data_IF_022732357964
#
_entry.id   IF_022732357964
#
_cell.length_a   1.000
_cell.length_b   1.000
_cell.length_c   1.000
_cell.angle_alpha   90.00
_cell.angle_beta   90.00
_cell.angle_gamma   90.00
#
_symmetry.space_group_name_H-M   'P 1'
#
loop_
_entity.id
_entity.type
_entity.pdbx_description
1 polymer ?
#
# COMPACT_ATOMS: atom_id res chain seq x y z
N UNK A 1 32.16 -1.04 0.74
CA UNK A 1 31.46 0.05 0.15
C UNK A 1 31.21 -0.09 -1.39
N UNK A 2 29.95 -0.85 -1.75
CA UNK A 2 29.93 -0.74 -3.09
C UNK A 2 29.63 1.25 -3.66
N UNK A 3 29.98 1.54 -4.48
CA UNK A 3 29.93 3.25 -5.09
C UNK A 3 28.48 3.67 -4.84
N UNK A 4 28.23 4.41 -4.10
CA UNK A 4 26.76 5.03 -4.67
C UNK A 4 26.48 5.04 -5.99
N UNK A 5 25.99 4.41 -6.76
CA UNK A 5 25.88 4.57 -8.17
C UNK A 5 25.04 5.96 -8.62
N UNK A 6 25.75 6.30 -9.73
CA UNK A 6 25.48 7.53 -10.24
C UNK A 6 23.97 7.84 -10.36
N UNK A 7 23.53 9.41 -10.97
CA UNK A 7 21.99 9.73 -10.34
C UNK A 7 21.05 8.91 -11.61
N UNK A 8 20.27 7.79 -11.09
CA UNK A 8 19.48 7.19 -11.80
C UNK A 8 18.53 7.86 -12.63
N UNK A 9 18.50 7.64 -13.76
CA UNK A 9 17.60 8.38 -14.96
C UNK A 9 16.11 7.99 -14.42
N UNK A 10 15.21 8.81 -14.38
CA UNK A 10 13.79 8.35 -13.88
C UNK A 10 12.86 7.83 -14.76
N UNK A 11 13.10 6.37 -14.65
CA UNK A 11 12.00 5.52 -15.53
C UNK A 11 10.56 5.39 -15.31
N UNK A 12 9.60 5.43 -15.99
CA UNK A 12 8.69 5.28 -15.86
C UNK A 12 8.07 3.74 -14.97
N UNK A 13 6.39 3.80 -14.82
CA UNK A 13 6.32 2.54 -14.10
C UNK A 13 6.23 1.44 -14.60
N UNK A 14 5.90 1.36 -15.97
CA UNK A 14 5.77 0.24 -16.85
C UNK A 14 7.03 0.19 -17.45
N UNK A 15 8.23 0.91 -17.62
CA UNK A 15 9.58 0.39 -18.19
C UNK A 15 9.88 -0.20 -16.85
N UNK A 16 9.65 0.34 -16.02
CA UNK A 16 10.63 -0.68 -14.38
C UNK A 16 10.04 -1.58 -14.31
N UNK A 17 8.52 -1.70 -14.57
CA UNK A 17 8.09 -3.56 -14.31
C UNK A 17 8.27 -4.36 -15.48
N UNK A 18 8.00 -3.39 -16.76
CA UNK A 18 8.46 -4.65 -17.92
C UNK A 18 10.06 -4.73 -18.35
N UNK A 19 11.21 -4.41 -17.46
CA UNK A 19 12.15 -4.72 -17.58
C UNK A 19 12.61 -5.63 -16.14
N UNK A 20 11.70 -6.11 -15.78
CA UNK A 20 11.78 -6.65 -14.85
C UNK A 20 11.76 -6.51 -13.33
N UNK A 21 12.25 -4.89 -13.00
CA UNK A 21 12.34 -4.51 -11.89
C UNK A 21 11.24 -4.84 -10.12
N UNK A 22 11.65 -4.79 -9.08
CA UNK A 22 10.77 -4.58 -8.21
C UNK A 22 10.85 -3.18 -7.73
N UNK A 23 9.28 -2.80 -7.76
CA UNK A 23 8.99 -1.56 -7.65
C UNK A 23 8.44 -1.43 -6.14
N UNK A 24 8.81 -0.48 -4.91
CA UNK A 24 8.32 -0.54 -4.03
C UNK A 24 7.70 0.12 -3.24
N UNK A 25 6.23 -0.15 -3.07
CA UNK A 25 5.58 1.11 -2.67
C UNK A 25 5.66 1.34 -1.55
N UNK A 26 5.06 2.73 -0.85
CA UNK A 26 5.05 3.46 0.19
C UNK A 26 4.20 2.73 1.32
N UNK A 27 4.06 3.33 2.38
CA UNK A 27 2.73 2.69 3.71
C UNK A 27 1.68 3.60 3.90
N UNK A 28 1.48 3.31 5.39
CA UNK A 28 0.19 4.05 5.77
C UNK A 28 0.06 5.40 5.93
N UNK A 29 -0.76 6.21 5.37
CA UNK A 29 -0.13 7.52 5.38
C UNK A 29 -1.38 7.77 6.52
N UNK A 30 -2.33 7.37 6.41
CA UNK A 30 -3.97 7.98 7.22
C UNK A 30 -3.31 7.51 8.69
N UNK A 31 -2.72 6.06 9.02
CA UNK A 31 -2.71 5.63 10.43
C UNK A 31 -1.62 5.73 11.12
N UNK A 32 -0.69 6.20 9.71
CA UNK A 32 0.71 7.19 10.40
C UNK A 32 0.93 8.42 11.41
N UNK A 33 -0.63 9.22 10.60
CA UNK A 33 -0.24 10.91 10.70
C UNK A 33 -1.04 10.62 11.78
N UNK A 34 -2.42 9.57 12.03
CA UNK A 34 -3.05 10.20 13.10
C UNK A 34 -2.34 9.44 14.65
N UNK A 35 -1.80 8.71 14.52
CA UNK A 35 -0.15 8.29 15.69
C UNK A 35 0.65 9.36 16.37
N UNK A 36 0.48 10.47 14.60
CA UNK A 36 1.54 11.59 15.26
C UNK A 36 0.24 13.07 15.26
N UNK A 37 -0.72 12.76 15.71
CA UNK A 37 -1.37 13.82 15.45
C UNK A 37 -2.17 14.65 14.39
N UNK A 38 -1.67 14.07 13.65
CA UNK A 38 -2.07 15.22 12.52
C UNK A 38 -2.94 15.01 11.40
N UNK A 39 -3.55 13.58 11.75
CA UNK A 39 -5.01 13.26 11.51
C UNK A 39 -5.82 12.69 12.34
N UNK A 40 -7.42 13.14 11.88
CA UNK A 40 -8.54 12.42 12.87
C UNK A 40 -8.94 11.36 12.37
N UNK A 41 -8.91 10.27 13.10
CA UNK A 41 -9.85 9.18 13.37
C UNK A 41 -11.03 9.05 13.18
N UNK A 42 -11.77 8.69 11.89
CA UNK A 42 -13.17 8.98 11.55
C UNK A 42 -13.93 9.15 10.23
N UNK A 43 -13.41 10.41 10.27
CA UNK A 43 -13.65 10.36 8.36
C UNK A 43 -12.10 10.27 7.86
N UNK A 44 -11.33 10.15 8.54
CA UNK A 44 -9.48 10.26 7.81
C UNK A 44 -9.39 11.13 6.83
N UNK A 45 -9.62 12.33 7.09
CA UNK A 45 -9.09 13.33 5.48
C UNK A 45 -7.82 13.88 5.89
N UNK A 46 -7.64 14.45 4.54
CA UNK A 46 -5.77 14.36 4.47
C UNK A 46 -5.62 16.25 4.53
N UNK A 47 -6.68 17.08 5.40
CA UNK A 47 -6.75 18.83 5.51
C UNK A 47 -5.02 18.93 6.43
N UNK A 48 -4.29 17.64 7.20
CA UNK A 48 -3.07 17.93 7.36
C UNK A 48 -2.00 18.23 6.07
N UNK A 49 -2.04 18.00 4.83
CA UNK A 49 -1.51 18.45 3.79
C UNK A 49 -1.42 19.97 3.35
N UNK A 50 -2.82 21.03 4.18
CA UNK A 50 -2.53 22.53 3.97
C UNK A 50 -2.24 22.87 5.85
N UNK A 51 -2.61 22.01 6.68
CA UNK A 51 -2.74 22.87 7.84
C UNK A 51 -1.16 22.56 8.28
N UNK A 52 -0.82 21.36 8.04
CA UNK A 52 0.74 20.89 8.73
C UNK A 52 1.47 20.03 7.10
N UNK A 53 1.89 20.74 6.15
CA UNK A 53 2.31 20.51 4.97
C UNK A 53 4.00 20.05 5.79
N UNK A 54 4.73 20.07 6.58
CA UNK A 54 6.03 19.73 7.18
C UNK A 54 5.63 18.11 7.59
N UNK A 55 4.81 17.93 8.03
CA UNK A 55 4.30 16.95 8.40
C UNK A 55 4.30 15.45 7.10
N UNK A 56 3.68 16.28 6.81
CA UNK A 56 2.83 14.92 5.20
C UNK A 56 4.14 14.85 4.60
N UNK A 57 5.37 16.19 4.29
CA UNK A 57 6.47 16.17 3.88
C UNK A 57 7.47 15.12 4.25
N UNK A 58 7.11 15.06 5.50
CA UNK A 58 8.72 14.61 6.48
C UNK A 58 8.17 12.97 6.43
N UNK A 59 6.75 12.52 6.53
CA UNK A 59 6.24 11.13 5.79
C UNK A 59 6.56 10.81 4.57
N UNK A 60 6.44 11.33 3.52
CA UNK A 60 6.88 11.00 2.56
C UNK A 60 8.32 11.00 2.22
N UNK A 61 9.08 11.75 2.85
CA UNK A 61 10.26 11.64 2.96
C UNK A 61 11.48 10.21 3.62
N UNK A 62 10.49 10.15 5.16
CA UNK A 62 10.24 8.84 5.37
C UNK A 62 10.44 7.45 4.76
N UNK A 63 9.54 7.69 3.87
CA UNK A 63 9.35 6.66 3.17
C UNK A 63 9.79 6.77 1.94
N UNK A 64 10.43 7.59 1.26
CA UNK A 64 11.54 7.54 0.36
C UNK A 64 12.97 7.19 1.14
N UNK A 65 12.76 7.60 1.89
CA UNK A 65 14.17 7.23 2.58
C UNK A 65 14.15 5.44 2.95
N UNK A 66 13.50 5.08 2.98
CA UNK A 66 12.84 3.87 3.66
C UNK A 66 13.08 2.54 2.22
N UNK A 67 12.80 3.38 0.97
CA UNK A 67 13.37 2.99 0.12
C UNK A 67 11.93 2.77 -1.55
N UNK A 68 10.94 3.56 -0.85
CA UNK A 68 9.70 3.54 -1.56
C UNK A 68 10.33 3.68 -3.05
N UNK A 69 9.71 3.31 -4.10
CA UNK A 69 9.51 3.67 -5.50
C UNK A 69 8.96 4.90 -5.80
N UNK A 70 7.57 4.69 -5.29
CA UNK A 70 6.54 5.24 -5.29
C UNK A 70 6.29 6.30 -3.67
N UNK A 71 5.82 7.48 -4.70
CA UNK A 71 4.90 8.09 -3.46
C UNK A 71 3.48 8.04 -3.57
N UNK A 72 2.41 7.92 -3.05
CA UNK A 72 1.33 8.07 -3.46
C UNK A 72 0.49 9.31 -3.10
N UNK A 73 -0.20 10.38 -3.09
CA UNK A 73 -0.89 11.92 -3.24
C UNK A 73 -1.66 11.50 -1.81
N UNK A 74 -1.08 12.23 -0.51
CA UNK A 74 -2.02 12.15 0.50
C UNK A 74 -3.20 12.80 -0.19
N UNK A 75 -4.08 12.78 -0.67
CA UNK A 75 -5.64 13.74 -1.88
C UNK A 75 -6.57 12.91 -0.94
N UNK A 76 -8.05 13.15 -0.92
CA UNK A 76 -9.12 12.76 -0.40
C UNK A 76 -9.31 11.81 -1.09
N UNK A 77 -10.16 10.87 -1.66
CA UNK A 77 -11.18 10.34 -1.65
C UNK A 77 -12.50 10.50 -2.03
N UNK A 78 -12.92 11.32 -3.27
CA UNK A 78 -13.95 12.09 -3.14
C UNK A 78 -15.13 11.00 -2.93
N UNK A 79 -15.87 11.49 -2.05
CA UNK A 79 -17.20 10.98 -1.55
C UNK A 79 -18.33 12.15 -1.92
N UNK A 80 -19.63 12.17 -2.46
CA UNK A 80 -20.07 13.62 -2.64
C UNK A 80 -20.66 14.62 -1.91
N UNK A 81 -20.81 13.63 -0.47
CA UNK A 81 -21.24 14.26 0.85
C UNK A 81 -20.17 15.13 1.17
N UNK A 82 -18.64 14.89 0.84
CA UNK A 82 -17.37 15.15 1.70
C UNK A 82 -16.73 16.40 0.51
N UNK A 83 -16.82 16.17 -0.32
CA UNK A 83 -16.53 17.36 -1.30
C UNK A 83 -16.66 18.48 -0.47
N UNK A 84 -15.65 19.29 0.63
CA UNK A 84 -15.72 20.50 0.89
C UNK A 84 -15.27 21.46 0.05
N UNK A 85 -15.75 22.87 0.26
CA UNK A 85 -15.37 23.65 -1.12
C UNK A 85 -13.75 23.87 -0.78
N UNK A 86 -12.96 22.83 -0.49
CA UNK A 86 -11.57 23.18 -0.54
C UNK A 86 -10.83 21.74 -0.97
N UNK A 87 -11.49 20.74 -1.38
CA UNK A 87 -11.14 19.87 -1.77
C UNK A 87 -9.84 19.69 -2.68
N UNK A 88 -9.98 20.46 -3.82
CA UNK A 88 -9.86 20.86 -5.14
C UNK A 88 -7.68 21.42 -4.69
N UNK A 89 -8.09 22.48 -3.70
CA UNK A 89 -6.90 22.95 -2.90
C UNK A 89 -5.92 22.23 -2.41
N UNK A 90 -6.49 21.22 -1.36
CA UNK A 90 -6.09 20.40 -0.85
C UNK A 90 -5.47 18.77 -2.10
N UNK A 91 -6.02 18.52 -2.51
CA UNK A 91 -5.49 17.72 -3.74
C UNK A 91 -4.89 18.03 -4.16
N UNK A 92 -4.87 19.12 -5.07
CA UNK A 92 -3.46 20.01 -5.71
C UNK A 92 -2.35 20.35 -4.71
N UNK A 93 -2.20 20.50 -3.28
CA UNK A 93 -1.47 20.67 -2.82
C UNK A 93 -0.42 19.03 -2.47
N UNK A 94 -1.43 18.65 -2.26
CA UNK A 94 -0.90 16.83 -1.99
C UNK A 94 -0.16 16.32 -2.66
N UNK A 95 -0.48 16.62 -4.41
CA UNK A 95 0.47 16.41 -5.43
C UNK A 95 1.45 17.35 -5.41
N UNK A 96 1.60 18.42 -5.16
CA UNK A 96 2.81 19.25 -5.05
C UNK A 96 4.03 18.42 -4.15
N UNK A 97 3.07 18.48 -2.81
CA UNK A 97 3.95 17.79 -1.84
C UNK A 97 4.82 16.75 -2.51
N UNK A 98 3.89 15.60 -2.90
CA UNK A 98 4.21 13.98 -2.83
C UNK A 98 5.58 14.22 -4.02
N UNK A 99 5.21 15.25 -5.17
CA UNK A 99 6.42 15.78 -6.72
C UNK A 99 7.48 16.49 -5.77
N UNK A 100 7.83 17.39 -5.26
CA UNK A 100 8.56 17.84 -4.14
C UNK A 100 9.66 16.93 -3.56
N UNK A 101 8.86 15.98 -3.26
CA UNK A 101 9.87 14.69 -2.25
C UNK A 101 10.25 13.87 -3.35
N UNK A 102 9.42 13.41 -4.36
CA UNK A 102 10.14 12.57 -5.26
C UNK A 102 11.27 12.85 -6.17
N UNK A 103 11.28 13.82 -6.58
CA UNK A 103 12.22 14.36 -7.11
C UNK A 103 13.21 14.71 -6.67
N UNK A 104 13.41 14.67 -4.95
CA UNK A 104 14.91 14.72 -4.09
C UNK A 104 15.26 13.00 -4.05
N UNK A 105 15.07 12.08 -4.58
CA UNK A 105 15.06 10.42 -5.05
C UNK A 105 14.42 9.67 -6.08
N UNK A 106 14.40 10.55 -7.17
CA UNK A 106 13.98 9.70 -8.56
C UNK A 106 12.65 8.92 -8.14
N UNK A 107 12.18 8.83 -7.25
CA UNK A 107 10.54 8.08 -7.23
C UNK A 107 9.61 8.80 -8.30
N UNK A 108 8.65 7.84 -8.01
CA UNK A 108 7.35 8.29 -8.99
C UNK A 108 5.90 8.56 -8.01
N UNK A 109 5.54 9.72 -8.31
CA UNK A 109 4.20 9.88 -8.03
C UNK A 109 3.04 9.03 -8.44
N UNK A 110 2.50 9.01 -7.40
CA UNK A 110 1.14 8.13 -7.57
C UNK A 110 -0.60 8.89 -7.22
N UNK A 111 -1.05 9.02 -8.29
CA UNK A 111 -2.52 9.77 -8.19
C UNK A 111 -3.84 8.69 -7.84
N UNK A 112 -4.21 8.45 -6.08
CA UNK A 112 -4.75 7.82 -5.93
C UNK A 112 -6.76 8.03 -5.89
N UNK A 113 -7.18 7.04 -6.56
CA UNK A 113 -8.61 7.19 -6.22
C UNK A 113 -9.52 6.33 -5.25
N UNK A 114 -9.95 6.03 -4.50
CA UNK A 114 -11.12 5.46 -4.11
C UNK A 114 -12.18 5.16 -4.29
N UNK A 115 -13.02 3.79 -3.83
CA UNK A 115 -14.51 3.44 -4.14
C UNK A 115 -15.17 4.81 -3.11
N UNK A 116 -16.14 5.03 -3.64
CA UNK A 116 -17.68 5.94 -3.41
C UNK A 116 -18.42 5.52 -2.02
N UNK A 117 -18.83 6.57 -1.54
CA UNK A 117 -19.79 6.02 -0.38
C UNK A 117 -20.98 5.93 -1.04
N UNK A 118 -21.79 6.44 -2.51
CA UNK A 118 -22.87 6.22 -3.16
C UNK A 118 -22.98 5.09 -4.05
N UNK A 119 -21.88 3.87 -4.21
CA UNK A 119 -21.87 2.88 -4.69
C UNK A 119 -22.87 1.77 -4.48
N UNK A 120 -22.80 2.09 -2.86
CA UNK A 120 -23.67 1.31 -1.99
C UNK A 120 -25.09 1.60 -1.65
N UNK A 121 -25.70 2.53 -1.93
CA UNK A 121 -26.75 3.09 -2.03
C UNK A 121 -27.76 3.73 -3.41
N UNK A 122 -26.23 3.78 -4.61
CA UNK A 122 -27.06 4.65 -5.65
C UNK A 122 -26.01 3.87 -6.79
N UNK A 123 -26.15 2.81 -7.27
CA UNK A 123 -25.22 2.26 -8.51
C UNK A 123 -25.60 3.46 -9.42
N UNK A 124 -25.72 4.65 -9.70
CA UNK A 124 -25.56 5.43 -10.57
C UNK A 124 -24.04 5.78 -11.28
N UNK A 125 -24.02 4.65 -12.12
CA UNK A 125 -22.49 4.55 -12.61
C UNK A 125 -21.91 6.24 -13.43
N UNK A 126 -22.86 6.59 -13.71
CA UNK A 126 -22.73 7.67 -14.68
C UNK A 126 -22.49 9.31 -13.35
N UNK A 127 -22.79 9.42 -12.26
CA UNK A 127 -22.84 10.07 -11.28
C UNK A 127 -21.41 10.07 -10.56
N UNK A 128 -21.29 8.60 -10.54
CA UNK A 128 -19.71 7.55 -10.05
C UNK A 128 -18.90 8.29 -10.57
N UNK A 129 -18.87 8.00 -11.96
CA UNK A 129 -17.67 8.48 -12.51
C UNK A 129 -17.51 9.61 -13.20
N UNK A 130 -18.10 10.72 -12.95
CA UNK A 130 -18.06 11.95 -12.55
C UNK A 130 -17.43 12.02 -11.80
N UNK A 131 -17.53 11.64 -10.45
CA UNK A 131 -17.01 11.90 -9.01
C UNK A 131 -15.55 11.45 -9.41
N UNK A 132 -14.69 10.30 -10.22
CA UNK A 132 -13.43 10.03 -10.55
C UNK A 132 -13.36 11.15 -11.12
N UNK A 133 -13.50 11.37 -12.62
CA UNK A 133 -13.35 12.91 -13.35
C UNK A 133 -12.91 13.81 -12.63
N UNK A 134 -13.42 14.58 -11.94
CA UNK A 134 -13.29 15.20 -10.98
C UNK A 134 -11.89 15.76 -10.25
N UNK A 135 -11.56 14.08 -9.77
CA UNK A 135 -10.27 14.10 -8.88
C UNK A 135 -9.31 13.58 -10.38
N UNK A 136 -9.78 12.76 -10.93
CA UNK A 136 -8.78 12.47 -12.37
C UNK A 136 -8.11 13.77 -13.12
N UNK A 137 -9.31 15.27 -12.82
CA UNK A 137 -8.94 16.45 -13.47
C UNK A 137 -7.57 16.84 -12.72
N UNK A 138 -7.40 16.90 -11.69
CA UNK A 138 -6.41 17.02 -10.55
C UNK A 138 -5.00 16.55 -10.63
N UNK A 139 -5.17 15.25 -10.89
CA UNK A 139 -4.08 14.57 -11.35
C UNK A 139 -2.82 14.73 -12.80
N UNK A 140 -4.10 15.18 -13.57
CA UNK A 140 -3.66 15.48 -15.34
C UNK A 140 -3.35 16.83 -14.99
N UNK A 141 -3.56 17.68 -14.37
CA UNK A 141 -2.77 19.03 -14.53
C UNK A 141 -1.48 19.33 -13.47
N UNK A 142 -1.50 17.68 -12.90
CA UNK A 142 -0.62 18.08 -11.20
C UNK A 142 0.49 16.88 -11.94
N UNK A 143 0.08 16.63 -13.40
CA UNK A 143 1.05 15.16 -14.16
C UNK A 143 1.62 14.28 -13.29
N UNK A 144 0.85 13.66 -12.83
CA UNK A 144 1.62 12.67 -11.86
C UNK A 144 1.86 11.24 -12.39
N UNK A 145 2.72 10.73 -12.00
CA UNK A 145 3.40 9.70 -13.47
C UNK A 145 2.81 8.47 -13.52
N UNK A 146 1.68 7.64 -13.15
CA UNK A 146 0.96 6.87 -12.92
C UNK A 146 -0.85 7.02 -11.93
N UNK A 147 -1.69 6.38 -12.16
CA UNK A 147 -2.70 6.45 -11.16
C UNK A 147 -3.16 5.32 -10.55
N UNK A 148 -3.28 4.63 -9.26
CA UNK A 148 -4.03 3.84 -8.53
C UNK A 148 -5.51 4.22 -8.13
N UNK A 149 -6.49 3.15 -8.96
CA UNK A 149 -7.71 3.18 -8.07
C UNK A 149 -7.28 1.75 -6.73
N UNK A 150 -7.95 2.46 -5.91
CA UNK A 150 -7.79 1.30 -4.86
C UNK A 150 -8.66 1.15 -3.87
N UNK A 151 -8.98 0.55 -2.74
CA UNK A 151 -9.77 0.56 -2.08
C UNK A 151 -10.94 0.41 -2.44
N UNK A 152 -11.29 -0.93 -3.08
CA UNK A 152 -12.62 -1.03 -3.64
C UNK A 152 -12.94 -2.42 -3.42
N UNK A 153 -14.01 -2.59 -2.55
CA UNK A 153 -14.85 -3.83 -2.37
C UNK A 153 -15.67 -4.45 -3.79
N UNK A 154 -16.07 -3.75 -4.46
CA UNK A 154 -16.80 -3.99 -5.44
C UNK A 154 -16.09 -3.92 -6.99
N UNK A 155 -15.84 -5.18 -7.65
CA UNK A 155 -15.20 -4.78 -9.06
C UNK A 155 -15.92 -4.08 -10.00
N UNK A 156 -16.93 -4.16 -10.33
CA UNK A 156 -18.07 -3.20 -10.96
C UNK A 156 -17.94 -1.51 -10.61
N UNK A 157 -17.58 -1.18 -9.51
CA UNK A 157 -16.94 0.59 -9.31
C UNK A 157 -15.55 0.64 -9.91
N UNK A 158 -14.52 -0.95 -9.51
CA UNK A 158 -13.50 -0.76 -9.91
C UNK A 158 -13.24 -0.70 -11.11
N UNK A 159 -13.83 -0.99 -11.81
CA UNK A 159 -14.09 -1.32 -13.44
C UNK A 159 -14.39 0.26 -13.80
N UNK A 160 -14.98 0.44 -13.51
CA UNK A 160 -15.72 2.15 -13.94
C UNK A 160 -14.72 3.28 -13.17
N UNK A 161 -13.64 3.00 -12.53
CA UNK A 161 -12.70 3.73 -12.19
C UNK A 161 -11.72 3.83 -13.14
N UNK A 162 -11.60 2.53 -13.44
CA UNK A 162 -9.96 2.14 -14.44
C UNK A 162 -10.64 2.76 -15.49
N UNK A 163 -11.52 2.60 -16.36
CA UNK A 163 -12.54 2.92 -17.22
C UNK A 163 -12.39 4.68 -17.48
N UNK A 164 -12.56 5.52 -16.29
CA UNK A 164 -12.11 6.83 -16.57
C UNK A 164 -11.12 7.07 -16.42
N UNK A 165 -10.15 6.62 -15.60
CA UNK A 165 -8.85 6.96 -15.30
C UNK A 165 -7.88 6.83 -16.60
N UNK A 166 -8.18 5.84 -17.41
CA UNK A 166 -7.65 5.52 -18.99
C UNK A 166 -7.78 6.69 -19.90
N UNK A 167 -9.18 7.51 -18.89
CA UNK A 167 -9.19 9.18 -20.51
C UNK A 167 -8.19 9.88 -20.59
N UNK A 168 -6.78 9.84 -19.35
CA UNK A 168 -5.35 11.27 -19.79
C UNK A 168 -4.57 10.05 -20.04
N UNK A 169 -4.50 8.67 -20.93
CA UNK A 169 -3.52 8.08 -21.01
C UNK A 169 -2.27 7.29 -20.40
N UNK A 170 -2.05 8.07 -19.09
CA UNK A 170 -1.24 7.59 -17.88
C UNK A 170 -1.47 5.78 -17.56
N UNK A 171 -0.22 5.40 -16.88
CA UNK A 171 -0.41 3.90 -16.71
C UNK A 171 -1.69 3.86 -15.53
N UNK A 172 -2.07 2.73 -15.61
CA UNK A 172 -3.60 2.43 -14.83
C UNK A 172 -3.35 1.36 -13.69
N UNK A 173 -3.08 1.57 -12.40
CA UNK A 173 -3.10 -0.25 -11.09
C UNK A 173 -3.93 0.41 -10.53
N UNK A 174 -4.80 -0.75 -10.40
CA UNK A 174 -6.11 -1.19 -9.38
C UNK A 174 -5.55 -2.02 -8.37
N UNK A 175 -6.76 -2.01 -7.22
CA UNK A 175 -5.93 -2.91 -6.24
C UNK A 175 -7.34 -2.67 -5.42
N UNK A 176 -7.92 -3.90 -5.07
CA UNK A 176 -9.05 -4.58 -4.25
C UNK A 176 -8.93 -4.37 -2.83
N UNK A 177 -9.91 -4.14 -2.20
CA UNK A 177 -9.51 -4.39 -0.64
C UNK A 177 -10.75 -5.47 0.08
N UNK A 178 -10.38 -7.09 -0.90
CA UNK A 178 -11.10 -8.11 -0.90
C UNK A 178 -10.46 -9.40 -0.23
N UNK A 179 -10.77 -10.10 0.41
CA UNK A 179 -9.83 -11.33 0.81
C UNK A 179 -10.07 -13.07 -0.60
N UNK A 180 -9.91 -13.40 -0.29
CA UNK A 180 -9.83 -15.10 -0.77
C UNK A 180 -11.35 -15.17 -1.04
N UNK A 181 -12.58 -14.77 -0.26
CA UNK A 181 -13.92 -14.70 -0.29
C UNK A 181 -14.12 -14.58 -1.77
N UNK A 182 -13.42 -13.42 -2.30
CA UNK A 182 -14.29 -12.61 -3.42
C UNK A 182 -14.49 -11.02 -3.12
N UNK A 183 -15.27 -10.40 -3.91
CA UNK A 183 -16.02 -8.93 -3.89
C UNK A 183 -16.97 -9.53 -3.09
N UNK A 184 -17.72 -7.73 -2.62
CA UNK A 184 -18.75 -8.18 -2.08
C UNK A 184 -20.13 -8.26 -2.45
N UNK A 185 -20.12 -9.13 -4.06
CA UNK A 185 -20.96 -9.19 -4.73
C UNK A 185 -20.81 -10.77 -5.10
N UNK A 186 -19.37 -11.69 -4.20
CA UNK A 186 -19.28 -12.80 -4.45
C UNK A 186 -18.68 -12.98 -6.05
N UNK A 187 -18.04 -12.22 -6.62
CA UNK A 187 -16.97 -12.41 -7.86
C UNK A 187 -15.74 -12.65 -7.18
N UNK A 188 -15.61 -13.85 -7.41
CA UNK A 188 -14.17 -14.55 -7.06
C UNK A 188 -12.98 -13.56 -7.70
N UNK A 189 -11.62 -13.54 -6.80
CA UNK A 189 -10.72 -12.82 -6.75
C UNK A 189 -9.99 -12.95 -8.77
N UNK A 190 -10.12 -14.50 -9.02
CA UNK A 190 -9.63 -14.24 -10.28
C UNK A 190 -10.16 -13.64 -11.38
N UNK A 191 -12.26 -13.99 -10.98
CA UNK A 191 -12.52 -12.88 -12.19
C UNK A 191 -12.66 -11.20 -12.25
N UNK A 192 -12.55 -11.25 -10.93
CA UNK A 192 -12.32 -9.74 -10.48
C UNK A 192 -10.69 -9.11 -11.30
N UNK A 193 -10.13 -9.62 -11.21
CA UNK A 193 -8.77 -9.64 -12.07
C UNK A 193 -8.81 -9.66 -13.50
N UNK A 194 -9.34 -10.68 -14.06
CA UNK A 194 -9.91 -10.58 -15.38
C UNK A 194 -10.49 -9.59 -15.56
N UNK A 195 -11.58 -9.15 -15.16
CA UNK A 195 -12.47 -8.45 -15.57
C UNK A 195 -11.93 -6.63 -15.42
N UNK A 196 -10.57 -6.20 -14.50
CA UNK A 196 -10.16 -5.45 -14.37
C UNK A 196 -8.92 -5.07 -15.47
N UNK A 197 -8.69 -6.61 -15.79
CA UNK A 197 -7.65 -6.38 -16.73
C UNK A 197 -8.18 -5.83 -18.22
N UNK A 198 -9.54 -6.30 -18.27
CA UNK A 198 -10.26 -6.43 -19.79
C UNK A 198 -10.61 -4.72 -19.58
N UNK A 199 -10.76 -4.01 -18.05
CA UNK A 199 -11.10 -2.77 -18.21
C UNK A 199 -9.75 -1.82 -18.84
N UNK A 200 -8.74 -2.65 -18.87
CA UNK A 200 -7.42 -1.96 -19.40
C UNK A 200 -6.65 -1.26 -18.09
N UNK A 201 -6.45 -1.86 -17.28
CA UNK A 201 -5.42 -2.02 -15.87
C UNK A 201 -4.16 -2.86 -16.83
N UNK A 202 -2.84 -1.96 -16.31
CA UNK A 202 -1.51 -2.35 -16.31
C UNK A 202 -0.99 -3.29 -15.42
N UNK A 203 -2.03 -2.74 -13.94
CA UNK A 203 -1.15 -3.40 -12.65
C UNK A 203 -2.60 -3.60 -11.91
N UNK A 204 -2.33 -5.02 -11.43
CA UNK A 204 -3.34 -5.58 -10.69
C UNK A 204 -3.57 -6.12 -9.22
N UNK A 205 -3.90 -5.93 -8.33
CA UNK A 205 -3.67 -6.40 -7.16
C UNK A 205 -4.53 -6.36 -5.60
N UNK A 206 -4.49 -6.52 -4.86
CA UNK A 206 -5.03 -5.84 -3.34
C UNK A 206 -4.12 -4.86 -2.35
N UNK A 207 -5.29 -4.24 -1.59
CA UNK A 207 -4.34 -3.47 -0.65
C UNK A 207 -5.70 -3.44 0.28
N UNK A 208 -5.15 -3.24 1.37
CA UNK A 208 -5.71 -2.76 2.56
C UNK A 208 -6.60 -4.25 3.21
N UNK A 209 -6.94 -3.89 4.54
CA UNK A 209 -8.14 -4.77 5.02
C UNK A 209 -7.48 -6.23 5.41
N UNK A 210 -6.75 -6.51 4.83
CA UNK A 210 -5.84 -8.31 5.01
C UNK A 210 -4.68 -8.05 5.59
N UNK A 211 -4.26 -8.90 6.37
CA UNK A 211 -3.16 -8.82 6.72
C UNK A 211 -2.04 -9.83 5.44
N UNK A 212 -0.99 -9.56 5.61
CA UNK A 212 -0.02 -10.47 4.93
C UNK A 212 -0.21 -11.73 4.08
N UNK A 213 -0.36 -12.75 4.93
CA UNK A 213 -0.56 -14.03 4.38
C UNK A 213 -2.21 -14.08 3.65
N UNK A 214 -3.23 -13.58 4.24
CA UNK A 214 -4.19 -13.40 3.46
C UNK A 214 -4.60 -12.73 2.12
N UNK A 215 -4.05 -11.60 1.84
CA UNK A 215 -3.58 -10.54 0.73
C UNK A 215 -2.61 -11.70 -0.05
N UNK A 216 -1.86 -12.85 -0.05
CA UNK A 216 -1.55 -13.33 -0.89
C UNK A 216 -1.52 -14.29 -1.42
N UNK A 217 -2.83 -15.07 -0.49
CA UNK A 217 -3.65 -16.11 -1.04
C UNK A 217 -4.48 -15.80 -2.06
N UNK A 218 -4.86 -14.07 -1.93
CA UNK A 218 -6.12 -13.47 -2.64
C UNK A 218 -5.02 -13.33 -4.01
N UNK A 219 -4.00 -12.56 -3.79
CA UNK A 219 -2.80 -12.46 -4.93
C UNK A 219 -2.41 -13.88 -5.71
N UNK A 220 -2.61 -14.80 -5.13
CA UNK A 220 -2.64 -16.37 -6.02
C UNK A 220 -3.93 -16.60 -6.43
N UNK A 221 -4.94 -16.50 -6.54
CA UNK A 221 -6.62 -16.69 -7.20
C UNK A 221 -6.40 -15.67 -8.22
N UNK A 222 -6.07 -14.18 -7.91
CA UNK A 222 -5.93 -13.36 -8.88
C UNK A 222 -5.06 -13.43 -10.29
N UNK A 223 -4.07 -13.82 -9.85
CA UNK A 223 -3.09 -14.86 -11.09
C UNK A 223 -3.29 -15.77 -11.53
N UNK A 224 -3.99 -17.03 -11.16
CA UNK A 224 -4.96 -17.95 -11.68
C UNK A 224 -5.79 -17.59 -12.55
N UNK A 225 -6.74 -16.76 -12.11
CA UNK A 225 -7.57 -16.36 -13.02
C UNK A 225 -7.02 -15.11 -14.40
N UNK A 226 -6.35 -14.62 -13.62
CA UNK A 226 -5.38 -14.24 -15.53
C UNK A 226 -4.61 -14.70 -16.44
N UNK A 227 -4.11 -16.20 -15.80
CA UNK A 227 -3.48 -17.10 -16.78
C UNK A 227 -4.67 -17.41 -17.52
N UNK A 228 -5.40 -18.36 -16.80
CA UNK A 228 -6.43 -19.11 -17.31
C UNK A 228 -7.84 -18.12 -18.27
N UNK A 229 -7.68 -17.02 -18.13
CA UNK A 229 -8.03 -16.03 -19.05
C UNK A 229 -7.06 -15.72 -20.30
N UNK A 230 -5.90 -16.17 -20.45
CA UNK A 230 -4.87 -16.40 -21.55
C UNK A 230 -4.54 -14.28 -21.25
N UNK A 231 -4.71 -13.65 -20.18
CA UNK A 231 -4.45 -12.09 -20.15
C UNK A 231 -2.63 -12.19 -18.67
N UNK A 232 -2.52 -11.55 -19.36
CA UNK A 232 -1.08 -10.85 -18.51
C UNK A 232 -1.06 -8.92 -18.07
N UNK A 233 -1.32 -8.57 -16.50
CA UNK A 233 -1.09 -7.71 -15.92
C UNK A 233 0.76 -8.01 -15.03
N UNK A 234 0.56 -6.62 -14.79
CA UNK A 234 1.71 -6.54 -13.79
C UNK A 234 0.93 -6.79 -12.14
N UNK A 235 1.59 -7.30 -11.17
CA UNK A 235 1.17 -8.01 -10.12
C UNK A 235 1.24 -6.75 -9.00
N UNK A 236 0.36 -6.54 -8.34
CA UNK A 236 0.81 -5.40 -6.99
C UNK A 236 0.09 -5.80 -5.64
N UNK A 237 1.20 -5.76 -4.37
CA UNK A 237 0.07 -6.00 -3.10
C UNK A 237 0.79 -4.94 -2.52
N UNK A 238 -0.50 -4.14 -1.21
CA UNK A 238 -0.11 -3.35 -0.36
C UNK A 238 -1.24 -4.14 0.32
N UNK A 239 -0.75 -5.05 1.23
CA UNK A 239 -1.37 -5.52 2.20
C UNK A 239 -1.36 -4.70 4.07
N UNK A 240 -2.20 -5.05 4.71
CA UNK A 240 -2.33 -4.65 6.41
C UNK A 240 -1.33 -4.83 7.06
N UNK A 241 -0.47 -3.53 7.95
CA UNK A 241 0.67 -3.72 8.92
C UNK A 241 0.25 -4.49 10.11
N UNK A 242 -0.85 -5.23 10.13
CA UNK A 242 -1.57 -6.10 10.87
C UNK A 242 -1.70 -7.34 10.77
N UNK A 243 -1.15 -8.05 11.53
CA UNK A 243 -1.51 -9.94 11.76
C UNK A 243 -3.61 -9.86 12.22
N UNK A 244 -4.64 -10.14 11.22
CA UNK A 244 -5.59 -10.75 11.17
C UNK A 244 -5.88 -12.21 11.07
N UNK A 245 -5.68 -12.71 11.58
CA UNK A 245 -6.33 -14.11 11.07
C UNK A 245 -7.53 -14.60 11.59
N UNK A 246 -7.98 -13.50 12.37
CA UNK A 246 -9.42 -13.80 12.50
C UNK A 246 -10.36 -13.10 12.01
N UNK A 247 -10.43 -11.72 10.98
CA UNK A 247 -11.08 -11.84 9.79
C UNK A 247 -12.10 -12.12 9.20
N UNK A 248 -13.39 -11.63 8.84
CA UNK A 248 -13.59 -12.64 8.14
C UNK A 248 -13.91 -11.47 6.48
N UNK A 249 -14.80 -11.92 6.05
CA UNK A 249 -15.06 -11.34 4.73
C UNK A 249 -14.81 -9.45 4.40
N UNK A 250 -15.33 -8.77 5.87
CA UNK A 250 -15.13 -7.58 5.76
C UNK A 250 -13.68 -6.98 6.12
N UNK A 251 -13.43 -7.96 7.06
CA UNK A 251 -11.34 -7.58 6.80
C UNK A 251 -11.69 -7.31 8.36
N UNK A 252 -10.56 -5.85 8.74
CA UNK A 252 -9.76 -5.56 9.79
C UNK A 252 -11.09 -4.45 10.73
N UNK A 253 -11.84 -4.03 9.49
CA UNK A 253 -12.74 -2.69 9.69
C UNK A 253 -13.75 -3.63 10.94
N UNK A 254 -14.15 -4.92 10.74
CA UNK A 254 -14.99 -5.53 11.54
C UNK A 254 -14.51 -6.15 12.71
N UNK A 255 -13.33 -5.66 12.83
CA UNK A 255 -12.63 -6.80 13.81
C UNK A 255 -12.70 -5.33 15.27
N UNK A 256 -13.17 -6.06 16.62
CA UNK A 256 -13.76 -5.13 17.92
C UNK A 256 -12.50 -4.30 18.51
N UNK A 257 -10.93 -4.43 18.10
CA UNK A 257 -9.98 -3.26 18.18
C UNK A 257 -9.95 -2.95 17.20
N UNK A 258 -10.86 -2.11 16.04
CA UNK A 258 -10.68 -1.66 14.68
C UNK A 258 -11.26 0.37 15.62
N UNK A 259 -10.27 1.22 15.38
CA UNK A 259 -9.41 1.45 15.20
C UNK A 259 -7.87 1.67 16.04
N UNK A 260 -8.44 1.49 17.67
CA UNK A 260 -7.50 1.83 19.12
C UNK A 260 -7.11 1.11 19.48
N UNK A 261 -7.32 -0.11 18.83
CA UNK A 261 -6.54 -1.45 19.94
C UNK A 261 -6.30 -2.46 18.75
N UNK A 262 -5.17 -1.89 17.78
CA UNK A 262 -4.43 -2.85 17.07
C UNK A 262 -3.19 -2.90 17.10
N UNK A 263 -2.65 -2.60 18.35
CA UNK A 263 -1.38 -2.39 18.63
C UNK A 263 -0.36 -3.95 18.88
N UNK A 264 -1.54 -4.74 19.22
CA UNK A 264 -1.07 -5.96 19.57
C UNK A 264 -0.77 -7.17 18.22
N UNK A 265 -1.21 -5.96 16.65
CA UNK A 265 -1.31 -7.00 15.81
C UNK A 265 -0.32 -6.54 14.83
N UNK A 266 0.62 -5.11 15.22
CA UNK A 266 1.21 -4.86 14.48
C UNK A 266 2.43 -5.63 13.90
N UNK A 267 2.81 -5.81 12.16
CA UNK A 267 3.87 -6.61 12.01
C UNK A 267 5.31 -6.42 12.79
N UNK A 268 6.01 -7.32 12.34
CA UNK A 268 7.15 -6.82 12.93
C UNK A 268 8.01 -6.55 11.29
N UNK A 269 9.13 -6.44 11.60
CA UNK A 269 10.27 -6.05 10.06
C UNK A 269 10.43 -7.50 9.77
N UNK A 270 10.44 -8.39 10.50
CA UNK A 270 10.70 -9.93 9.88
C UNK A 270 9.65 -10.06 9.39
N UNK A 271 8.46 -9.91 10.12
CA UNK A 271 6.97 -10.42 9.43
C UNK A 271 6.84 -10.09 8.04
N UNK A 272 7.33 -8.66 7.78
CA UNK A 272 7.26 -8.20 6.71
C UNK A 272 8.65 -8.53 4.99
N UNK A 273 9.62 -9.14 5.97
CA UNK A 273 10.58 -9.00 5.19
C UNK A 273 10.26 -11.10 4.54
N UNK A 274 9.91 -11.56 5.43
CA UNK A 274 8.70 -13.10 4.88
C UNK A 274 7.93 -12.67 3.88
N UNK A 275 7.27 -11.95 4.18
CA UNK A 275 6.28 -11.22 3.07
C UNK A 275 6.87 -10.66 1.85
N UNK A 276 7.63 -9.99 2.06
CA UNK A 276 7.85 -9.46 0.47
C UNK A 276 8.83 -10.35 -0.72
N UNK A 277 9.59 -11.37 0.49
CA UNK A 277 10.14 -12.67 0.20
C UNK A 277 9.00 -13.65 -0.99
N UNK A 278 7.88 -14.09 0.45
CA UNK A 278 6.62 -14.50 -0.53
C UNK A 278 5.81 -13.80 -1.74
N UNK A 279 5.91 -12.62 -1.67
CA UNK A 279 5.18 -11.76 -2.63
C UNK A 279 5.97 -11.72 -3.99
N UNK A 280 7.42 -11.47 -3.61
CA UNK A 280 8.37 -11.85 -5.15
C UNK A 280 7.99 -13.20 -5.79
N UNK A 281 8.63 -14.20 -4.65
CA UNK A 281 8.14 -15.43 -4.93
C UNK A 281 6.90 -16.13 -5.77
N UNK A 282 5.90 -15.31 -5.78
CA UNK A 282 4.75 -15.59 -5.77
C UNK A 282 4.37 -14.47 -7.66
N UNK A 283 5.18 -14.02 -7.88
CA UNK A 283 5.83 -12.90 -8.97
C UNK A 283 4.87 -11.02 -9.11
N UNK A 284 4.64 -11.16 -7.66
CA UNK A 284 4.24 -9.92 -7.55
C UNK A 284 5.61 -9.25 -8.07
N UNK A 285 5.32 -7.29 -8.04
CA UNK A 285 6.50 -6.82 -8.63
C UNK A 285 6.54 -5.39 -8.11
N UNK A 286 5.19 -4.79 -7.85
CA UNK A 286 4.72 -3.85 -7.10
C UNK A 286 4.51 -4.42 -5.45
N UNK A 287 5.26 -4.05 -4.74
CA UNK A 287 5.10 -4.56 -3.24
C UNK A 287 5.13 -3.31 -2.46
N UNK A 288 4.48 -3.36 -1.55
CA UNK A 288 4.08 -2.15 -0.51
C UNK A 288 3.12 -2.28 0.66
N UNK A 289 2.75 -1.52 1.36
CA UNK A 289 1.52 -1.59 2.19
C UNK A 289 0.96 -0.51 2.47
N UNK A 290 -0.38 -0.31 3.23
CA UNK A 290 -1.17 0.01 3.38
C UNK A 290 -1.48 0.64 4.86
N UNK A 291 -2.74 0.42 5.84
CA UNK A 291 -2.87 1.00 7.31
C UNK A 291 -1.90 -0.18 7.93
N UNK A 292 -1.13 0.81 8.59
CA UNK A 292 -0.15 -0.22 9.71
C UNK A 292 1.24 -0.04 9.05
N UNK A 293 1.73 -0.18 7.93
CA UNK A 293 3.00 0.02 7.42
C UNK A 293 3.51 1.65 7.53
N UNK A 294 4.85 1.58 8.30
CA UNK A 294 5.66 2.40 9.20
C UNK A 294 6.73 1.99 8.33
N UNK A 295 7.40 3.76 8.03
CA UNK A 295 8.67 3.46 7.44
C UNK A 295 9.70 2.41 7.25
N UNK A 296 10.10 1.90 8.44
CA UNK A 296 10.54 0.71 8.75
C UNK A 296 10.41 -0.54 8.15
N UNK A 297 8.77 -0.73 8.27
CA UNK A 297 8.11 -1.85 7.21
C UNK A 297 8.29 -1.44 6.17
N UNK A 298 8.43 -0.46 5.54
CA UNK A 298 8.90 -0.33 3.82
C UNK A 298 10.50 -0.65 3.65
N UNK A 299 11.24 -0.15 5.07
CA UNK A 299 12.85 -0.46 4.82
C UNK A 299 12.74 -2.05 4.66
N UNK A 300 12.19 -2.74 5.38
CA UNK A 300 11.76 -4.72 5.81
C UNK A 300 12.07 -5.03 3.97
N UNK A 301 10.47 -4.71 3.38
CA UNK A 301 10.67 -5.21 1.94
C UNK A 301 11.70 -4.84 0.95
N UNK A 302 12.19 -3.64 1.45
CA UNK A 302 13.28 -2.50 0.47
C UNK A 302 15.08 -3.41 0.72
N UNK A 303 15.13 -4.08 2.25
CA UNK A 303 16.24 -5.05 2.71
C UNK A 303 15.94 -6.47 2.07
N UNK A 304 14.49 -7.20 2.29
CA UNK A 304 14.91 -8.45 1.83
C UNK A 304 14.95 -8.55 0.60
N UNK A 305 14.66 -7.72 -0.29
CA UNK A 305 15.14 -7.53 -1.63
C UNK A 305 15.76 -6.97 -2.30
N UNK A 306 17.12 -6.63 -1.42
CA UNK A 306 18.13 -5.60 -2.18
C UNK A 306 19.05 -6.73 -2.48
N UNK A 307 18.91 -7.99 -2.45
CA UNK A 307 19.85 -8.92 -3.57
C UNK A 307 19.45 -9.18 -4.66
N UNK A 308 17.72 -9.16 -5.37
CA UNK A 308 17.30 -8.60 -6.55
C UNK A 308 17.28 -7.52 -7.13
N UNK A 309 17.04 -6.23 -6.08
CA UNK A 309 17.41 -4.92 -6.67
C UNK A 309 18.86 -4.56 -7.15
N UNK A 310 20.02 -4.97 -6.43
CA UNK A 310 21.07 -4.97 -6.22
C UNK A 310 21.60 -3.94 -5.62
N UNK A 311 20.80 -3.19 -4.78
CA UNK A 311 21.25 -1.98 -3.60
C UNK A 311 20.15 -2.19 -2.28
N UNK A 312 20.71 -1.49 -1.12
CA UNK A 312 20.31 -1.35 -0.08
C UNK A 312 19.63 0.04 0.39
N UNK A 313 18.29 0.10 0.39
CA UNK A 313 17.68 1.95 0.90
C UNK A 313 18.54 2.59 1.34
N UNK A 314 18.42 4.30 1.59
CA UNK A 314 19.50 4.99 2.19
C UNK A 314 19.03 4.94 4.17
N UNK A 315 17.99 4.48 4.73
CA UNK A 315 17.34 4.38 5.65
C UNK A 315 18.22 2.84 6.28
N UNK A 316 18.43 1.68 5.31
CA UNK A 316 19.54 0.86 5.68
C UNK A 316 21.06 1.62 6.52
N UNK A 317 21.55 2.44 6.62
CA UNK A 317 22.44 3.29 7.00
C UNK A 317 22.32 3.06 7.93
N UNK A 318 21.34 3.15 8.92
CA UNK A 318 21.07 3.40 9.99
C UNK A 318 20.64 2.10 10.49
N UNK A 319 20.48 0.70 9.88
CA UNK A 319 20.31 -0.48 10.54
C UNK A 319 21.01 -1.35 10.44
N UNK A 320 21.34 -2.70 11.32
CA UNK A 320 21.75 -3.72 10.61
C UNK A 320 21.06 -5.12 10.27
N UNK A 321 21.21 -5.81 9.17
CA UNK A 321 20.64 -6.77 8.96
C UNK A 321 20.30 -8.14 9.11
N UNK A 322 19.33 -8.46 9.73
CA UNK A 322 19.14 -9.73 11.19
C UNK A 322 19.65 -9.47 12.02
N UNK A 323 19.69 -8.15 12.63
CA UNK A 323 19.98 -7.72 13.65
C UNK A 323 21.36 -7.43 14.34
N UNK A 324 22.32 -7.80 13.17
CA UNK A 324 24.13 -7.33 13.53
C UNK A 324 23.98 -5.93 13.84
N UNK A 325 23.58 -5.21 14.11
CA UNK A 325 23.77 -3.78 14.82
C UNK A 325 23.65 -4.21 16.39
N UNK A 326 22.98 -5.43 16.75
CA UNK A 326 23.39 -5.87 18.36
C UNK A 326 24.79 -6.31 18.44
N UNK A 327 26.07 -6.64 17.73
CA UNK A 327 26.57 -7.41 17.37
C UNK A 327 28.44 -7.25 18.71
N UNK A 328 27.58 -5.50 18.70
CA UNK A 328 28.62 -4.77 19.82
C UNK A 328 28.28 -5.15 21.05
N UNK A 329 27.07 -5.44 21.46
CA UNK A 329 26.66 -5.41 22.78
C UNK A 329 27.54 -6.27 23.79
N UNK A 330 27.11 -5.38 24.72
CA UNK A 330 27.97 -5.93 26.80
C UNK A 330 27.43 -7.21 26.50
N UNK A 331 26.09 -7.35 26.33
CA UNK A 331 25.64 -8.63 27.46
C UNK A 331 25.49 -9.80 26.44
N UNK A 332 26.26 -10.72 26.31
CA UNK A 332 26.21 -12.50 25.73
C UNK A 332 25.46 -12.68 24.92
N UNK A 333 23.89 -12.88 25.77
CA UNK A 333 22.80 -13.00 24.96
C UNK A 333 22.06 -12.49 24.25
N UNK A 334 22.33 -10.85 24.05
CA UNK A 334 22.20 -9.71 23.24
C UNK A 334 22.58 -9.90 21.82
N UNK A 335 23.89 -9.98 21.85
CA UNK A 335 24.61 -10.25 20.72
C UNK A 335 24.33 -11.66 20.14
N UNK A 336 23.85 -13.18 20.91
CA UNK A 336 23.62 -14.34 20.12
C UNK A 336 21.92 -14.08 19.49
N UNK A 337 21.74 -13.02 19.34
CA UNK A 337 20.43 -12.42 18.65
C UNK A 337 20.58 -11.87 17.10
N UNK A 338 21.55 -11.65 17.10
CA UNK A 338 22.16 -10.59 15.65
C UNK A 338 22.32 -11.36 14.41
N UNK A 339 21.66 -12.63 14.41
CA UNK A 339 22.02 -13.68 13.15
C UNK A 339 19.91 -13.89 12.60
N UNK A 340 19.70 -14.51 11.51
CA UNK A 340 18.44 -14.77 11.08
C UNK A 340 17.99 -15.58 11.79
N UNK A 341 18.68 -16.75 11.78
CA UNK A 341 17.62 -17.74 12.45
C UNK A 341 17.28 -17.76 13.90
N UNK A 342 17.67 -16.49 14.30
CA UNK A 342 17.23 -16.19 15.99
C UNK A 342 15.89 -15.28 15.50
N UNK A 343 15.55 -14.49 15.06
CA UNK A 343 14.58 -13.62 14.41
C UNK A 343 13.27 -14.48 13.69
N UNK A 344 13.93 -14.78 12.58
CA UNK A 344 13.05 -15.91 11.51
C UNK A 344 11.73 -17.03 12.93
N UNK A 345 12.74 -17.37 14.05
CA UNK A 345 12.18 -18.60 14.64
C UNK A 345 11.67 -18.00 15.83
N UNK A 346 11.88 -16.82 16.30
CA UNK A 346 11.62 -16.13 17.54
C UNK A 346 9.63 -15.85 17.15
N UNK A 347 9.39 -16.57 18.48
CA UNK A 347 7.58 -16.59 18.25
C UNK A 347 7.79 -15.09 19.47
N UNK A 348 7.52 -13.93 18.98
CA UNK A 348 7.04 -12.64 20.23
C UNK A 348 6.37 -12.66 21.06
N UNK A 349 6.24 -12.76 22.16
CA UNK A 349 5.12 -12.81 23.07
C UNK A 349 4.35 -11.80 23.07
N UNK A 350 2.91 -11.70 23.30
CA UNK A 350 2.25 -10.64 22.87
C UNK A 350 2.13 -9.70 24.59
N UNK A 351 2.75 -10.10 25.88
CA UNK A 351 2.65 -9.59 26.94
C UNK A 351 1.46 -9.32 27.76
N UNK A 352 0.05 -9.58 27.16
CA UNK A 352 -1.31 -9.00 27.66
C UNK A 352 -1.24 -10.84 27.86
N UNK A 353 -1.29 -11.16 29.13
CA UNK A 353 -1.84 -12.65 29.26
C UNK A 353 -2.96 -13.32 30.02
N UNK A 354 -3.75 -11.56 29.95
CA UNK A 354 -5.47 -11.63 30.45
C UNK A 354 -6.21 -11.46 28.94
N UNK A 355 -5.71 -11.41 27.59
CA UNK A 355 -6.24 -11.14 26.43
C UNK A 355 -6.29 -12.42 25.58
N UNK A 356 -6.79 -12.51 24.66
CA UNK A 356 -7.35 -13.48 24.21
C UNK A 356 -6.21 -13.11 23.04
N UNK A 357 -6.19 -14.25 21.66
CA UNK A 357 -4.77 -14.20 20.77
C UNK A 357 -5.85 -13.53 19.33
N UNK A 358 -7.20 -13.59 19.62
CA UNK A 358 -8.16 -13.56 18.44
C UNK A 358 -9.43 -12.67 18.99
N UNK A 359 -10.11 -12.37 17.98
CA UNK A 359 -11.76 -11.55 18.37
C UNK A 359 -12.25 -12.27 17.07
N UNK A 360 -13.72 -12.23 17.68
CA UNK A 360 -14.93 -12.61 16.65
C UNK A 360 -15.80 -10.77 16.28
N UNK A 361 -15.26 -10.92 14.94
CA UNK A 361 -15.65 -9.77 14.34
C UNK A 361 -17.34 -9.79 14.52
N UNK A 362 -17.35 -7.98 14.32
CA UNK A 362 -18.87 -7.84 15.27
C UNK A 362 -19.55 -8.25 14.17
N UNK A 363 -20.00 -8.07 12.77
CA UNK A 363 -20.48 -8.59 12.11
C UNK A 363 -20.30 -10.29 11.36
#
# INVERSE_FOLDING_TARGET
>A
MAPAGGPRVKKGILERLDSGEVVVGDGGFLFTLEKRGFVKAGLWTPEAVVEYPSAVRQLHTEFLRAGADVLQTFTFSAAEDRMESKWEAVNAAACDLAQEVADGGAALVAGGICQTSLYKYHKDETRIKNIFRLQLGVFARKNVDFLIAEYFEHVEEAVWAVEVLREVGAPVAVTMCIGPEGDMHGVTPGECAVRLSRAGANIIGVNCRFGPWTSLQTMKLMKEGLRDAGLQAHLMVQCLGFHTPDCGKGGFVDLPEYPFGLEPRVATRWDIQKYAREAYNLGVRYIGGCCGFEPYHIRAIAEELAPERGFLPPASEKHGIWGSGLDMHTKPWIRARARREYWETLLPASGRPFCPSLSKPDA
#
